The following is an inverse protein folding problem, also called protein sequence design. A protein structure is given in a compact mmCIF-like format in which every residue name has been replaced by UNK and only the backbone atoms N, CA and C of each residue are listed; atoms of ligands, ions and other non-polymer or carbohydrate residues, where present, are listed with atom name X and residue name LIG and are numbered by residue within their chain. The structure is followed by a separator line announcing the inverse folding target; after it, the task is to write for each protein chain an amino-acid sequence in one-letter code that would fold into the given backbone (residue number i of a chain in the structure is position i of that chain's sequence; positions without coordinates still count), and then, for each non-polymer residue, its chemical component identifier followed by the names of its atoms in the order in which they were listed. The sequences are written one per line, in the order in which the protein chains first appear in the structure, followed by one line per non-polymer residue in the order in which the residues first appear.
data_IF_538911760346
#
_entry.id   IF_538911760346
#
_cell.length_a   1.000
_cell.length_b   1.000
_cell.length_c   1.000
_cell.angle_alpha   90.00
_cell.angle_beta   90.00
_cell.angle_gamma   90.00
#
_symmetry.space_group_name_H-M   'P 1'
#
loop_
_entity.id
_entity.type
_entity.pdbx_description
1 polymer ?
#
# COMPACT_ATOMS: atom_id res chain seq x y z
N UNK A 1 -0.90 -16.68 -0.95
CA UNK A 1 -1.63 -15.68 0.23
C UNK A 1 -0.74 -15.01 0.80
N UNK A 2 -0.38 -13.52 0.78
CA UNK A 2 0.01 -12.97 1.14
C UNK A 2 0.34 -12.68 2.73
N UNK A 3 1.39 -12.92 3.52
CA UNK A 3 2.00 -13.30 4.80
C UNK A 3 2.51 -11.80 5.02
N UNK A 4 3.02 -11.34 4.36
CA UNK A 4 3.50 -10.17 4.14
C UNK A 4 3.05 -8.66 5.36
N UNK A 5 3.39 -8.90 6.82
CA UNK A 5 2.73 -7.54 7.34
C UNK A 5 2.47 -6.16 6.48
N UNK A 6 3.83 -5.65 6.44
CA UNK A 6 4.15 -4.79 5.65
C UNK A 6 3.24 -4.55 4.36
N UNK A 7 2.80 -5.58 3.89
CA UNK A 7 2.04 -5.61 2.22
C UNK A 7 0.59 -4.83 3.03
N UNK A 8 0.36 -5.89 4.09
CA UNK A 8 -1.17 -5.60 5.27
C UNK A 8 -1.36 -4.44 5.52
N UNK A 9 -0.32 -3.31 6.12
CA UNK A 9 0.16 -2.55 6.82
C UNK A 9 -0.16 -1.01 5.21
N UNK A 10 0.38 -1.65 4.55
CA UNK A 10 0.22 -0.68 3.84
C UNK A 10 -0.81 0.52 3.00
N UNK A 11 -1.92 -0.14 2.39
CA UNK A 11 -2.75 0.89 2.20
C UNK A 11 -3.19 1.78 3.48
N UNK A 12 -3.36 1.05 4.48
CA UNK A 12 -3.54 2.31 6.09
C UNK A 12 -2.15 2.90 6.14
N UNK A 13 -0.73 2.80 5.53
CA UNK A 13 -0.08 3.77 5.71
C UNK A 13 -0.21 4.48 4.82
N UNK A 14 -0.52 3.91 3.42
CA UNK A 14 -1.14 5.44 2.75
C UNK A 14 -1.89 6.63 3.18
N UNK A 15 -2.77 6.21 3.55
CA UNK A 15 -3.64 6.82 4.35
C UNK A 15 -3.36 7.85 5.27
N UNK A 16 -2.81 7.30 6.41
CA UNK A 16 -2.25 7.78 7.53
C UNK A 16 -1.07 8.71 6.75
N UNK A 17 -0.01 8.24 6.23
CA UNK A 17 0.94 9.27 6.01
C UNK A 17 1.25 9.39 4.99
N UNK A 18 2.08 11.32 5.41
CA UNK A 18 2.45 12.24 3.85
C UNK A 18 3.31 11.56 2.97
N UNK A 19 2.62 10.84 2.02
CA UNK A 19 3.52 10.53 1.49
C UNK A 19 3.66 11.19 -0.09
N UNK A 20 5.07 11.87 -0.80
CA UNK A 20 5.07 12.59 -2.07
C UNK A 20 4.12 11.97 -3.28
N UNK A 21 3.97 13.44 -3.69
CA UNK A 21 3.25 12.98 -4.99
C UNK A 21 3.96 11.98 -6.06
N UNK A 22 5.12 12.38 -6.41
CA UNK A 22 5.70 11.51 -7.08
C UNK A 22 5.89 10.02 -6.60
N UNK A 23 5.92 9.73 -5.49
CA UNK A 23 6.35 8.42 -5.29
C UNK A 23 4.73 7.83 -5.48
N UNK A 24 3.68 8.27 -4.78
CA UNK A 24 2.12 8.11 -5.22
C UNK A 24 1.73 7.49 -6.60
N UNK A 25 2.63 8.62 -7.29
CA UNK A 25 2.44 8.13 -9.06
C UNK A 25 2.85 7.05 -9.59
N UNK A 26 4.50 6.73 -8.90
CA UNK A 26 5.04 5.38 -8.84
C UNK A 26 4.79 4.40 -8.46
N UNK A 27 3.89 4.48 -7.51
CA UNK A 27 3.39 3.36 -6.83
C UNK A 27 1.67 2.90 -7.39
N UNK A 28 0.91 4.03 -8.10
CA UNK A 28 -0.37 3.76 -8.62
C UNK A 28 0.50 3.10 -10.17
N UNK A 29 1.26 3.63 -10.79
CA UNK A 29 1.68 2.91 -11.87
C UNK A 29 2.58 2.13 -11.76
N UNK A 30 2.59 0.98 -10.65
CA UNK A 30 4.11 -0.14 -10.50
C UNK A 30 2.30 -1.06 -10.35
N UNK A 31 0.87 -0.31 -9.27
CA UNK A 31 0.07 -1.12 -9.16
C UNK A 31 -0.71 -1.35 -10.68
N UNK A 32 -0.44 -0.23 -11.55
CA UNK A 32 -1.34 -0.69 -12.54
C UNK A 32 -1.07 -1.80 -14.07
N UNK A 33 0.49 -1.88 -13.22
CA UNK A 33 1.31 -3.03 -14.47
C UNK A 33 0.74 -4.36 -13.74
N UNK A 34 0.91 -4.06 -13.10
CA UNK A 34 0.27 -5.71 -12.01
C UNK A 34 -1.43 -5.99 -12.28
N UNK A 35 -2.26 -5.38 -12.48
CA UNK A 35 -3.18 -5.24 -13.16
C UNK A 35 -3.49 -5.54 -14.67
N UNK A 36 -2.77 -5.16 -15.17
CA UNK A 36 -2.87 -5.19 -16.55
C UNK A 36 -1.80 -6.95 -16.88
N UNK A 37 -0.65 -7.14 -16.08
CA UNK A 37 -0.19 -8.39 -16.30
C UNK A 37 -0.28 -9.28 -15.20
N UNK A 38 -1.74 -9.94 -14.88
CA UNK A 38 -1.54 -10.95 -14.04
C UNK A 38 -1.19 -11.84 -13.64
N UNK A 39 0.17 -12.67 -14.28
CA UNK A 39 2.01 -13.03 -14.58
C UNK A 39 2.55 -12.63 -13.34
N UNK A 40 2.95 -11.62 -13.03
CA UNK A 40 3.46 -10.06 -12.15
C UNK A 40 2.69 -10.38 -10.60
N UNK A 41 3.54 -10.91 -9.98
CA UNK A 41 3.05 -11.20 -8.26
C UNK A 41 3.54 -9.71 -7.94
N UNK A 42 2.29 -9.20 -7.77
CA UNK A 42 2.01 -8.09 -7.23
C UNK A 42 2.71 -8.20 -5.50
N UNK A 43 3.12 -8.98 -4.85
CA UNK A 43 3.78 -8.95 -3.60
C UNK A 43 5.68 -8.28 -4.13
N UNK A 44 5.63 -9.06 -5.42
CA UNK A 44 6.91 -8.97 -5.97
C UNK A 44 7.33 -7.66 -6.38
N UNK A 45 6.51 -7.04 -7.06
CA UNK A 45 5.89 -5.82 -7.56
C UNK A 45 5.83 -4.42 -6.58
N UNK A 46 5.33 -4.60 -5.54
CA UNK A 46 5.55 -3.77 -4.08
C UNK A 46 6.46 -3.96 -3.43
N UNK A 47 7.20 -5.38 -3.43
CA UNK A 47 7.93 -5.57 -2.28
C UNK A 47 9.41 -4.86 -3.32
N UNK A 48 9.52 -4.84 -4.62
CA UNK A 48 10.98 -3.97 -5.69
C UNK A 48 10.57 -2.98 -5.81
N UNK A 49 9.70 -2.13 -5.23
CA UNK A 49 9.03 -0.65 -4.94
C UNK A 49 9.28 -0.31 -4.01
N UNK A 50 8.95 -0.97 -2.65
CA UNK A 50 9.33 -0.75 -1.41
C UNK A 50 11.31 -0.76 -0.93
N UNK A 51 12.18 -1.19 -1.78
CA UNK A 51 13.40 -1.55 -1.69
C UNK A 51 13.76 -0.32 -2.70
N UNK A 52 13.31 0.53 -3.53
CA UNK A 52 13.66 1.86 -4.26
C UNK A 52 13.15 2.89 -3.27
N UNK A 53 12.14 2.29 -2.16
CA UNK A 53 11.97 3.66 -1.62
C UNK A 53 12.29 3.18 -0.40
N UNK A 54 13.47 3.51 0.05
CA UNK A 54 13.85 3.27 1.33
C UNK A 54 13.16 3.96 2.16
N UNK A 55 13.08 5.22 2.11
CA UNK A 55 12.21 6.31 3.26
C UNK A 55 10.90 5.98 3.14
N UNK A 56 10.11 5.46 2.20
CA UNK A 56 8.65 4.58 2.80
C UNK A 56 9.06 3.42 3.58
N UNK A 57 9.46 2.53 3.11
CA UNK A 57 9.73 1.39 3.87
C UNK A 57 10.21 1.65 4.90
N UNK A 58 11.34 2.50 5.54
CA UNK A 58 11.18 2.42 7.14
C UNK A 58 10.39 3.08 7.76
N UNK A 59 9.25 4.16 6.89
CA UNK A 59 8.33 4.87 7.82
C UNK A 59 7.41 3.43 7.97
N UNK A 60 6.91 2.98 6.77
CA UNK A 60 5.94 1.25 7.00
C UNK A 60 6.23 0.99 7.75
N UNK A 61 7.45 0.56 8.07
CA UNK A 61 8.26 -0.75 8.97
C UNK A 61 8.27 -0.03 10.45
N UNK A 62 8.08 1.26 10.65
CA UNK A 62 7.68 2.00 12.07
C UNK A 62 5.99 1.78 12.24
N UNK A 63 4.95 2.33 11.16
CA UNK A 63 4.08 2.04 11.01
C UNK A 63 3.32 0.75 11.54
N UNK A 64 4.22 -0.55 11.29
CA UNK A 64 3.58 -1.69 11.42
C UNK A 64 3.40 -2.13 13.06
N UNK A 65 4.66 -1.70 13.45
CA UNK A 65 4.43 -2.34 15.10
C UNK A 65 3.92 -1.26 15.65
N UNK A 66 3.44 0.20 15.57
CA UNK A 66 2.52 1.14 16.30
C UNK A 66 0.83 0.78 16.11
N UNK A 67 0.54 0.16 14.77
CA UNK A 67 -0.36 -0.62 14.20
C UNK A 67 -0.73 -1.85 15.20
N UNK A 68 0.24 -2.68 15.81
CA UNK A 68 -0.14 -3.71 16.40
C UNK A 68 -1.23 -3.52 17.43
N UNK A 69 -1.87 -2.28 18.23
CA UNK A 69 -2.70 -1.90 18.78
C UNK A 69 -4.18 -2.28 17.79
N UNK A 70 -3.73 -1.11 16.41
CA UNK A 70 -4.99 -1.01 15.26
C UNK A 70 -5.24 -2.33 14.93
N UNK A 71 -4.98 -3.20 14.31
CA UNK A 71 -4.48 -4.53 14.37
C UNK A 71 -6.01 -5.34 15.04
N UNK A 72 -5.81 -4.77 16.35
CA UNK A 72 -6.70 -5.22 17.48
C UNK A 72 -8.04 -4.69 17.53
N UNK A 73 -8.41 -3.31 16.64
CA UNK A 73 -9.67 -2.86 17.05
C UNK A 73 -10.13 -3.28 15.47
N UNK A 74 -9.60 -4.09 14.25
CA UNK A 74 -10.86 -4.47 13.38
C UNK A 74 -10.09 -5.18 12.58
N UNK A 75 -9.32 -6.85 13.24
CA UNK A 75 -9.13 -7.88 12.99
C UNK A 75 -10.63 -8.86 12.40
N UNK A 76 -12.09 -7.61 12.16
CA UNK A 76 -12.54 -8.56 11.88
C UNK A 76 -12.31 -9.03 10.32
N UNK A 77 -12.14 -10.38 10.70
CA UNK A 77 -12.09 -11.48 9.82
C UNK A 77 -11.41 -11.05 8.45
N UNK A 78 -10.18 -11.50 7.81
CA UNK A 78 -9.59 -11.71 6.37
C UNK A 78 -10.30 -12.48 5.87
N UNK A 79 -11.40 -12.35 5.19
CA UNK A 79 -12.11 -13.14 4.29
C UNK A 79 -11.57 -12.88 3.20
N UNK A 80 -10.86 -11.69 3.20
CA UNK A 80 -10.18 -11.20 1.69
C UNK A 80 -8.99 -11.39 1.59
N UNK A 81 -8.47 -12.20 0.63
CA UNK A 81 -7.27 -12.68 0.18
C UNK A 81 -6.20 -11.38 -0.08
N UNK A 82 -5.32 -11.68 -0.95
CA UNK A 82 -4.38 -10.66 -1.31
C UNK A 82 -5.20 -9.80 -2.56
N UNK A 83 -6.25 -10.38 -3.33
CA UNK A 83 -6.77 -9.08 -3.81
C UNK A 83 -7.08 -7.90 -3.55
N UNK A 84 -7.97 -8.01 -1.99
CA UNK A 84 -8.31 -6.83 -1.41
C UNK A 84 -7.47 -6.07 -1.21
N UNK A 85 -6.54 -6.59 -0.75
CA UNK A 85 -5.31 -5.73 -0.11
C UNK A 85 -4.72 -4.94 -0.79
N UNK A 86 -4.47 -5.39 -1.87
CA UNK A 86 -4.32 -4.10 -3.30
C UNK A 86 -5.12 -3.80 -3.76
N UNK A 87 -6.63 -4.08 -3.93
CA UNK A 87 -7.69 -3.38 -4.29
C UNK A 87 -7.66 -2.24 -3.46
N UNK A 88 -7.29 -2.09 -2.05
CA UNK A 88 -7.93 -1.06 -1.33
C UNK A 88 -6.20 -0.27 -1.37
N UNK A 89 -4.95 -1.14 -1.60
CA UNK A 89 -3.97 0.36 -1.86
C UNK A 89 -4.22 0.71 -3.01
N UNK A 90 -4.50 0.41 -4.41
CA UNK A 90 -4.82 1.58 -5.53
C UNK A 90 -5.92 2.23 -4.99
N UNK A 91 -7.02 1.51 -4.41
CA UNK A 91 -7.93 2.78 -4.34
C UNK A 91 -7.53 3.98 -3.18
N UNK A 92 -6.85 4.12 -2.10
CA UNK A 92 -6.33 5.02 -1.48
C UNK A 92 -4.93 5.56 -2.35
N UNK A 93 -4.59 4.74 -3.08
CA UNK A 93 -3.54 5.94 -3.73
C UNK A 93 -4.02 6.44 -4.16
N UNK A 94 -4.86 6.18 -5.31
CA UNK A 94 -6.12 7.31 -6.37
C UNK A 94 -6.79 8.30 -5.97
N UNK A 95 -7.22 7.99 -4.76
CA UNK A 95 -7.66 9.20 -3.56
C UNK A 95 -6.90 10.07 -3.19
N UNK A 96 -5.89 9.63 -2.85
CA UNK A 96 -4.62 10.45 -1.98
C UNK A 96 -4.64 11.39 -3.16
N UNK A 97 -3.94 10.80 -4.27
CA UNK A 97 -3.27 11.68 -5.58
C UNK A 97 -4.93 12.73 -6.15
N UNK A 98 -5.87 12.36 -6.15
CA UNK A 98 -6.71 13.09 -6.93
C UNK A 98 -6.96 14.34 -5.18
N UNK A 99 -7.10 14.18 -4.10
CA UNK A 99 -7.16 14.60 -3.00
C UNK A 99 -5.68 16.25 -2.93
N UNK A 100 -4.53 15.46 -2.78
CA UNK A 100 -3.52 16.39 -3.06
C UNK A 100 -3.58 17.21 -4.60
N UNK A 101 -3.96 16.68 -6.16
CA UNK A 101 -4.53 17.35 -7.35
C UNK A 101 -5.35 18.06 -7.26
N UNK A 102 -6.75 18.11 -6.53
CA UNK A 102 -7.83 19.01 -6.14
C UNK A 102 -7.21 19.74 -5.09
N UNK A 103 -6.40 19.83 -4.14
CA UNK A 103 -6.14 20.42 -3.68
C UNK A 103 -4.91 21.83 -3.98
N UNK A 104 -4.96 21.50 -5.38
CA UNK A 104 -4.01 22.93 -5.42
C UNK A 104 -4.60 24.03 -6.54
#
# INVERSE_FOLDING_TARGET
MTTNPLLLAFPNFVKSESIEIDCLRELEQALESVSSEPSQNIEETLNTWLRKHKDIREQLRNFVPNNKEVTKVKAQQPKAGVSNVFQELSKEVKQKLKEIEKGK
#
